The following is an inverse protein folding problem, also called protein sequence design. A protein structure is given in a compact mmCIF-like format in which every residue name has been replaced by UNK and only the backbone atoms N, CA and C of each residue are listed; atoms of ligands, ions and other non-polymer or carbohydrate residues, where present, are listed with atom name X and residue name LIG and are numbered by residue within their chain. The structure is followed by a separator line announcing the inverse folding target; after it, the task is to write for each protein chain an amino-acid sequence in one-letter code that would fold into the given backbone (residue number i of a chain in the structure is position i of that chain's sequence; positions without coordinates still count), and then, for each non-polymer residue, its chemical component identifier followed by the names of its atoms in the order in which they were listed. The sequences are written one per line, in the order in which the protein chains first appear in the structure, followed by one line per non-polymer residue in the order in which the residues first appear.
data_IF_381241520991
#
_entry.id   IF_381241520991
#
_cell.length_a   1.000
_cell.length_b   1.000
_cell.length_c   1.000
_cell.angle_alpha   90.00
_cell.angle_beta   90.00
_cell.angle_gamma   90.00
#
_symmetry.space_group_name_H-M   'P 1'
#
loop_
_entity.id
_entity.type
_entity.pdbx_description
1 polymer ?
#
# COMPACT_ATOMS: atom_id res chain seq x y z
N UNK A 1 -14.50 8.49 -6.33
CA UNK A 1 -13.25 9.09 -5.98
C UNK A 1 -13.52 10.07 -5.12
N UNK A 2 -14.61 10.52 -5.14
CA UNK A 2 -14.66 12.49 -4.63
C UNK A 2 -14.60 12.12 -3.22
N UNK A 3 -15.07 10.88 -2.82
CA UNK A 3 -15.39 10.69 -1.27
C UNK A 3 -14.47 10.21 -0.40
N UNK A 4 -13.51 9.18 -0.87
CA UNK A 4 -12.35 8.80 -0.52
C UNK A 4 -11.11 9.61 -0.37
N UNK A 5 -10.48 10.13 0.66
CA UNK A 5 -9.30 11.16 0.78
C UNK A 5 -8.55 10.56 0.73
N UNK A 6 -8.09 9.15 1.29
CA UNK A 6 -6.91 8.37 1.23
C UNK A 6 -6.80 7.31 0.51
N UNK A 7 -7.41 7.18 -0.21
CA UNK A 7 -7.62 5.73 -1.08
C UNK A 7 -8.14 5.70 -2.24
N UNK A 8 -8.46 7.12 -2.91
CA UNK A 8 -9.16 7.39 -3.67
C UNK A 8 -8.54 6.74 -5.51
N UNK A 9 -7.29 6.64 -5.72
CA UNK A 9 -6.75 5.69 -6.80
C UNK A 9 -7.33 4.49 -6.43
N UNK A 10 -6.80 3.72 -5.58
CA UNK A 10 -7.08 2.17 -5.44
C UNK A 10 -8.63 2.31 -5.37
N UNK A 11 -9.55 3.10 -4.80
CA UNK A 11 -10.92 2.61 -4.99
C UNK A 11 -11.65 3.01 -6.28
N UNK A 12 -10.89 3.77 -7.01
CA UNK A 12 -11.06 4.28 -8.57
C UNK A 12 -10.47 2.86 -9.26
N UNK A 13 -9.44 2.31 -9.29
CA UNK A 13 -9.10 0.93 -10.22
C UNK A 13 -9.66 0.18 -9.63
N UNK A 14 -10.33 -0.34 -8.62
CA UNK A 14 -11.57 -1.18 -8.21
C UNK A 14 -12.41 -0.59 -8.82
N UNK A 15 -13.20 0.41 -8.92
CA UNK A 15 -14.42 0.90 -9.56
C UNK A 15 -14.20 0.63 -11.12
N UNK A 16 -13.01 0.75 -11.41
CA UNK A 16 -12.56 0.72 -13.11
C UNK A 16 -12.65 -0.78 -13.52
N UNK A 17 -11.98 -1.19 -12.81
CA UNK A 17 -11.89 -3.30 -13.06
C UNK A 17 -13.26 -3.46 -12.73
N UNK A 18 -14.11 -3.24 -12.59
CA UNK A 18 -15.39 -3.76 -12.12
C UNK A 18 -15.98 -3.28 -13.43
N UNK A 19 -15.92 -2.18 -13.80
CA UNK A 19 -16.55 -1.82 -15.02
C UNK A 19 -16.15 -2.72 -16.30
N UNK A 20 -14.98 -2.72 -16.59
CA UNK A 20 -14.31 -3.49 -17.46
C UNK A 20 -14.99 -4.79 -17.69
N UNK A 21 -14.46 -5.39 -16.41
CA UNK A 21 -15.00 -6.82 -16.03
C UNK A 21 -17.05 -6.98 -16.62
N UNK A 22 -17.62 -6.10 -16.45
CA UNK A 22 -19.18 -6.25 -16.53
C UNK A 22 -19.21 -5.85 -18.38
N UNK A 23 -18.02 -4.83 -18.50
CA UNK A 23 -18.22 -5.24 -19.75
C UNK A 23 -17.38 -5.97 -20.98
N UNK A 24 -16.83 -6.64 -20.64
CA UNK A 24 -16.17 -8.12 -21.45
C UNK A 24 -14.73 -7.04 -21.88
N UNK A 25 -14.13 -6.09 -21.08
CA UNK A 25 -13.00 -5.09 -21.89
C UNK A 25 -11.69 -6.02 -20.64
N UNK A 26 -10.39 -6.27 -21.48
CA UNK A 26 -9.37 -6.16 -21.04
C UNK A 26 -8.46 -5.47 -21.50
N UNK A 27 -8.23 -4.26 -20.47
CA UNK A 27 -6.96 -3.56 -20.54
C UNK A 27 -6.02 -4.44 -20.58
N UNK A 28 -5.36 -3.58 -21.55
CA UNK A 28 -3.47 -4.25 -22.39
C UNK A 28 -2.29 -3.84 -21.18
N UNK A 29 -1.58 -4.40 -21.23
CA UNK A 29 -0.50 -4.42 -19.73
C UNK A 29 0.07 -3.04 -19.49
N UNK A 30 0.40 -2.42 -20.19
CA UNK A 30 0.80 -0.47 -19.88
C UNK A 30 0.08 0.19 -19.04
N UNK A 31 -0.91 0.10 -19.62
CA UNK A 31 -2.24 0.73 -18.63
C UNK A 31 -2.57 -0.04 -17.43
N UNK A 32 -2.28 -1.14 -17.31
CA UNK A 32 -2.62 -2.22 -15.76
C UNK A 32 -1.59 -1.76 -14.83
N UNK A 33 0.14 -1.90 -15.36
CA UNK A 33 1.19 -1.37 -14.88
C UNK A 33 0.85 -0.07 -14.25
N UNK A 34 0.74 1.03 -15.45
CA UNK A 34 0.54 2.18 -14.56
C UNK A 34 -0.56 2.84 -13.52
N UNK A 35 -1.79 1.79 -13.56
CA UNK A 35 -2.59 1.89 -12.46
C UNK A 35 -2.04 1.36 -11.25
N UNK A 36 -1.65 -0.31 -11.29
CA UNK A 36 -0.81 -0.88 -10.10
C UNK A 36 0.41 0.02 -9.71
N UNK A 37 1.26 0.78 -10.38
CA UNK A 37 2.35 1.94 -9.93
C UNK A 37 1.61 2.79 -9.35
N UNK A 38 0.24 3.68 -10.05
CA UNK A 38 -0.44 4.76 -9.20
C UNK A 38 -0.91 4.19 -7.67
N UNK A 39 -1.63 3.06 -7.55
CA UNK A 39 -1.83 2.46 -6.84
C UNK A 39 -0.52 2.23 -5.34
N UNK A 40 0.29 1.77 -6.06
CA UNK A 40 1.69 1.70 -4.91
C UNK A 40 2.28 2.68 -4.79
N UNK A 41 2.47 4.06 -5.60
CA UNK A 41 2.77 5.15 -5.05
C UNK A 41 1.56 5.94 -3.92
N UNK A 42 0.01 5.77 -4.43
CA UNK A 42 -1.14 6.42 -3.38
C UNK A 42 -0.74 5.59 -1.62
N UNK A 43 -0.42 4.28 -1.67
CA UNK A 43 -0.19 3.11 -0.89
C UNK A 43 1.26 3.53 0.09
N UNK A 44 2.21 3.95 -0.70
CA UNK A 44 3.30 4.60 -0.28
C UNK A 44 2.97 5.64 0.72
N UNK A 45 2.36 6.81 0.12
CA UNK A 45 2.47 8.32 0.47
C UNK A 45 1.08 8.23 1.56
N UNK A 46 0.37 7.04 2.03
CA UNK A 46 -0.64 6.76 3.35
C UNK A 46 0.23 6.38 4.44
N UNK A 47 1.06 5.10 3.74
CA UNK A 47 2.38 4.69 5.11
C UNK A 47 3.75 5.66 5.67
N UNK A 48 3.79 6.30 4.61
CA UNK A 48 4.42 7.53 5.32
C UNK A 48 3.89 8.29 5.77
N UNK A 49 2.69 8.93 5.71
CA UNK A 49 1.95 9.97 6.10
C UNK A 49 1.80 9.00 8.01
N UNK A 50 1.38 8.22 8.01
CA UNK A 50 1.26 7.32 9.05
C UNK A 50 2.29 7.07 10.36
N UNK A 51 3.75 6.75 9.08
CA UNK A 51 4.85 6.44 9.90
C UNK A 51 5.58 7.77 10.40
N UNK A 52 5.52 8.84 9.68
CA UNK A 52 6.33 9.78 9.99
C UNK A 52 5.79 11.34 10.70
N UNK A 53 4.10 10.67 10.57
CA UNK A 53 3.70 12.12 11.57
C UNK A 53 2.74 11.63 11.99
N UNK A 54 1.43 11.08 12.07
CA UNK A 54 0.62 10.50 13.02
C UNK A 54 1.12 9.60 14.21
N UNK A 55 1.65 8.50 14.09
CA UNK A 55 1.90 7.50 14.87
C UNK A 55 3.37 8.32 15.86
N UNK A 56 4.46 9.12 15.36
CA UNK A 56 5.45 9.43 16.15
C UNK A 56 4.49 10.37 17.07
N UNK A 57 3.40 11.42 16.67
CA UNK A 57 2.12 12.13 17.78
C UNK A 57 1.66 11.20 18.78
N UNK A 58 1.34 10.03 18.54
CA UNK A 58 0.61 8.82 19.48
C UNK A 58 1.21 8.57 20.45
N UNK A 59 2.90 8.22 20.15
CA UNK A 59 3.75 8.05 21.26
C UNK A 59 4.61 9.15 21.82
N UNK A 60 4.27 10.49 21.47
CA UNK A 60 5.04 11.63 21.78
C UNK A 60 6.66 11.76 21.29
N UNK A 61 6.37 10.98 20.11
CA UNK A 61 7.84 11.55 19.47
C UNK A 61 7.69 12.43 18.73
N UNK A 62 8.62 12.79 18.28
CA UNK A 62 8.80 14.13 16.99
C UNK A 62 8.60 13.80 15.77
N UNK A 63 7.56 14.44 14.80
CA UNK A 63 7.40 13.78 13.70
C UNK A 63 8.29 14.20 12.31
N UNK A 64 8.60 13.73 11.60
CA UNK A 64 9.88 13.97 10.60
C UNK A 64 9.10 14.53 9.59
N UNK A 65 8.34 15.60 9.60
CA UNK A 65 7.67 17.23 9.12
C UNK A 65 8.47 17.18 7.47
N UNK A 66 9.72 17.06 7.35
CA UNK A 66 10.21 17.66 5.99
C UNK A 66 10.46 16.39 5.23
N UNK A 67 11.05 15.01 5.93
CA UNK A 67 10.84 14.26 4.82
C UNK A 67 9.97 13.99 4.03
N UNK A 68 8.17 14.00 4.95
CA UNK A 68 6.70 13.40 4.77
C UNK A 68 6.74 14.23 3.69
N UNK A 69 7.01 16.04 3.79
CA UNK A 69 6.41 16.99 2.66
C UNK A 69 7.58 16.73 1.32
N UNK A 70 9.08 16.31 1.37
CA UNK A 70 9.40 15.92 0.01
C UNK A 70 8.63 14.54 -0.35
N UNK A 71 8.62 13.52 -0.07
CA UNK A 71 8.31 12.10 0.10
C UNK A 71 6.63 12.51 -1.31
N UNK A 72 5.99 13.42 -0.33
CA UNK A 72 4.83 13.73 -1.05
C UNK A 72 4.88 14.75 -2.10
N UNK A 73 5.76 15.59 -2.15
CA UNK A 73 5.90 16.04 -3.27
C UNK A 73 6.41 15.52 -4.47
N UNK A 74 7.00 14.54 -4.22
CA UNK A 74 7.58 13.61 -5.31
C UNK A 74 6.59 12.58 -5.87
N UNK A 75 5.66 12.29 -4.46
CA UNK A 75 4.46 11.18 -5.45
C UNK A 75 3.53 11.94 -5.80
N UNK A 76 3.33 13.18 -5.62
CA UNK A 76 1.95 13.95 -6.01
C UNK A 76 1.93 14.51 -7.40
N UNK A 77 3.38 14.58 -8.22
CA UNK A 77 3.99 14.93 -9.26
C UNK A 77 3.69 13.48 -10.52
N UNK A 78 3.47 12.23 -9.86
CA UNK A 78 3.43 10.97 -10.58
C UNK A 78 2.59 10.80 -11.99
N UNK A 79 1.45 11.29 -11.46
CA UNK A 79 0.38 11.28 -12.66
C UNK A 79 0.37 12.07 -14.02
N UNK A 80 1.32 13.04 -13.83
CA UNK A 80 1.27 14.42 -14.69
C UNK A 80 3.02 13.93 -15.42
N UNK A 81 3.50 12.91 -14.83
CA UNK A 81 4.51 12.52 -15.76
C UNK A 81 4.67 10.76 -16.27
N UNK A 82 3.00 10.51 -16.30
CA UNK A 82 2.41 9.52 -16.72
C UNK A 82 1.19 9.76 -17.82
N UNK A 83 0.81 10.45 -17.22
CA UNK A 83 -0.87 11.06 -18.19
C UNK A 83 -0.37 12.42 -18.60
N UNK A 84 -0.50 12.80 -20.20
CA UNK A 84 -0.41 13.69 -20.59
C UNK A 84 -1.75 14.63 -20.77
N UNK A 85 -2.58 14.02 -20.61
CA UNK A 85 -4.24 14.53 -20.70
C UNK A 85 -4.54 14.89 -18.88
N UNK A 86 -3.77 13.96 -17.70
CA UNK A 86 -4.04 14.04 -16.25
C UNK A 86 -5.26 12.94 -16.15
N UNK A 87 -5.88 12.27 -17.06
CA UNK A 87 -6.70 11.30 -17.21
C UNK A 87 -6.23 10.09 -17.48
N UNK A 88 -6.26 9.05 -15.83
CA UNK A 88 -5.63 7.87 -15.78
C UNK A 88 -7.25 6.80 -15.70
N UNK A 89 -8.42 7.21 -15.24
CA UNK A 89 -9.12 6.64 -15.02
C UNK A 89 -10.03 6.43 -16.36
N UNK A 90 -9.64 5.54 -17.48
CA UNK A 90 -10.23 5.62 -18.60
C UNK A 90 -10.42 4.31 -18.66
N UNK A 91 -11.48 3.80 -19.09
CA UNK A 91 -12.22 2.67 -19.33
C UNK A 91 -10.93 1.67 -20.75
N UNK A 92 -10.48 0.49 -20.85
CA UNK A 92 -9.73 -0.07 -21.64
C UNK A 92 -8.00 0.43 -21.74
N UNK A 93 -8.08 1.79 -20.92
CA UNK A 93 -7.01 2.25 -20.74
C UNK A 93 -6.57 3.72 -21.15
N UNK A 94 -6.06 4.45 -19.97
CA UNK A 94 -5.72 5.78 -20.52
C UNK A 94 -4.18 6.16 -21.37
N UNK A 95 -4.49 7.26 -22.18
CA UNK A 95 -3.53 7.66 -22.87
C UNK A 95 -1.95 7.58 -21.97
N UNK A 96 -0.96 6.99 -21.92
CA UNK A 96 0.32 6.60 -21.57
C UNK A 96 1.34 7.58 -22.59
N UNK A 97 2.22 8.27 -21.80
CA UNK A 97 3.25 8.86 -22.43
C UNK A 97 4.15 9.03 -20.95
N UNK A 98 4.93 7.89 -20.80
CA UNK A 98 5.67 7.72 -19.69
C UNK A 98 6.81 8.97 -19.46
N UNK A 99 7.17 10.03 -18.92
CA UNK A 99 8.23 10.51 -18.88
C UNK A 99 9.81 10.17 -18.17
N UNK A 100 10.58 9.27 -18.65
CA UNK A 100 10.99 7.54 -18.36
C UNK A 100 12.12 8.28 -17.41
N UNK A 101 13.00 9.19 -17.94
CA UNK A 101 14.02 9.70 -17.48
C UNK A 101 13.50 10.00 -15.95
N UNK A 102 12.78 11.12 -16.13
CA UNK A 102 12.21 12.14 -14.53
C UNK A 102 11.72 10.69 -13.74
N UNK A 103 10.68 9.54 -14.32
CA UNK A 103 9.89 8.91 -13.37
C UNK A 103 11.45 7.88 -12.69
N UNK A 104 12.05 8.01 -13.76
CA UNK A 104 13.85 7.11 -13.13
C UNK A 104 14.58 7.63 -11.65
N UNK A 105 14.51 9.23 -12.43
CA UNK A 105 15.09 10.09 -11.09
C UNK A 105 14.22 10.43 -9.83
N UNK A 106 13.26 10.42 -10.06
CA UNK A 106 12.25 10.50 -9.14
C UNK A 106 11.74 9.24 -8.07
N UNK A 107 12.06 7.98 -8.64
CA UNK A 107 12.58 6.47 -7.89
C UNK A 107 13.50 6.69 -7.43
N UNK A 108 14.82 7.08 -7.88
CA UNK A 108 15.97 7.36 -6.78
C UNK A 108 15.85 8.39 -5.71
N UNK A 109 15.46 9.11 -5.43
CA UNK A 109 15.12 10.05 -4.92
C UNK A 109 14.11 9.42 -3.81
N UNK A 110 12.75 8.99 -3.81
CA UNK A 110 12.32 8.30 -2.98
C UNK A 110 12.91 7.35 -2.31
N UNK A 111 13.68 6.41 -3.11
CA UNK A 111 14.12 5.29 -2.57
C UNK A 111 15.50 6.35 -1.30
N UNK A 112 15.83 6.98 -1.83
CA UNK A 112 16.58 7.95 -0.78
C UNK A 112 16.05 8.25 0.67
N UNK A 113 14.65 8.74 -0.08
CA UNK A 113 14.18 9.44 1.60
C UNK A 113 13.60 8.24 2.31
N UNK A 114 13.48 7.52 1.63
CA UNK A 114 12.95 5.75 2.13
C UNK A 114 14.11 5.85 3.12
N UNK A 115 15.23 5.63 2.70
CA UNK A 115 16.29 5.08 3.07
C UNK A 115 16.62 5.95 4.20
N UNK A 116 16.74 7.22 4.07
CA UNK A 116 16.83 8.44 5.42
C UNK A 116 15.95 7.82 6.90
N UNK A 117 14.95 7.57 6.26
CA UNK A 117 13.50 7.22 7.15
C UNK A 117 13.97 5.88 8.22
N UNK A 118 14.63 4.94 7.43
CA UNK A 118 14.58 3.29 7.71
C UNK A 118 16.35 3.14 8.51
N UNK A 119 17.06 3.95 8.15
CA UNK A 119 18.64 3.93 8.44
C UNK A 119 18.95 4.51 8.56
N UNK A 120 19.07 5.99 8.23
CA UNK A 120 19.61 7.34 8.25
C UNK A 120 21.27 7.23 7.77
N UNK A 121 21.80 7.49 8.30
CA UNK A 121 23.45 7.60 7.78
C UNK A 121 23.97 5.63 7.73
N UNK A 122 23.54 4.59 8.62
CA UNK A 122 23.64 3.38 8.13
C UNK A 122 23.52 2.51 6.64
N UNK A 123 24.51 1.75 6.52
CA UNK A 123 24.19 1.50 5.25
C UNK A 123 22.76 0.33 5.28
N UNK A 124 22.65 0.03 3.79
CA UNK A 124 21.30 -0.41 3.58
C UNK A 124 21.58 -1.69 4.32
N UNK A 125 22.65 -2.46 4.20
CA UNK A 125 23.38 -3.78 4.53
C UNK A 125 23.35 -3.99 5.49
N UNK A 126 23.02 -3.46 6.43
CA UNK A 126 22.69 -3.47 8.31
C UNK A 126 21.17 -3.04 8.39
N UNK A 127 20.60 -2.74 7.72
CA UNK A 127 19.03 -2.74 7.80
C UNK A 127 18.17 -4.09 8.91
N UNK A 128 17.50 -4.27 9.78
CA UNK A 128 16.98 -4.90 10.49
C UNK A 128 16.14 -5.83 10.10
N UNK A 129 15.60 -5.65 8.70
CA UNK A 129 14.03 -6.16 8.50
C UNK A 129 14.70 -7.79 8.49
N UNK A 130 15.13 -8.35 8.43
CA UNK A 130 15.18 -9.76 8.06
C UNK A 130 14.79 -10.86 9.46
N UNK A 131 15.47 -10.32 10.17
CA UNK A 131 15.37 -11.52 11.73
C UNK A 131 14.91 -10.59 13.31
N UNK A 132 14.65 -10.71 13.84
CA UNK A 132 13.88 -10.49 14.92
C UNK A 132 15.18 -9.92 15.82
N UNK A 133 16.27 -10.92 16.39
CA UNK A 133 17.37 -10.28 16.69
C UNK A 133 17.83 -8.39 16.06
N UNK A 134 18.67 -8.59 14.54
CA UNK A 134 18.38 -7.45 14.11
C UNK A 134 17.90 -6.49 14.52
N UNK A 135 16.25 -6.31 14.32
CA UNK A 135 15.32 -6.05 14.39
C UNK A 135 15.27 -5.12 16.27
N UNK A 136 15.63 -6.04 17.38
CA UNK A 136 15.70 -5.43 18.44
C UNK A 136 16.52 -4.54 18.78
N UNK A 137 18.18 -5.01 17.65
CA UNK A 137 19.19 -3.76 18.15
C UNK A 137 19.24 -2.68 17.79
N UNK A 138 18.37 -2.62 16.30
CA UNK A 138 17.82 -1.54 15.59
C UNK A 138 17.20 -0.94 16.50
N UNK A 139 16.30 -1.43 17.14
CA UNK A 139 14.79 -0.45 17.93
C UNK A 139 15.82 0.20 18.86
N UNK A 140 16.86 -0.65 19.62
CA UNK A 140 17.67 -0.74 21.09
C UNK A 140 18.38 0.76 20.77
N UNK A 141 19.30 0.54 19.53
CA UNK A 141 20.44 1.76 19.05
C UNK A 141 20.40 2.87 17.94
N UNK A 142 19.03 2.48 17.28
CA UNK A 142 18.78 3.28 15.98
C UNK A 142 18.27 4.61 16.68
N UNK A 143 18.77 5.66 15.82
CA UNK A 143 18.48 7.00 15.74
C UNK A 143 17.57 7.99 15.11
N UNK A 144 16.83 6.96 13.91
CA UNK A 144 16.13 7.11 12.41
C UNK A 144 14.64 7.70 13.64
N UNK A 145 13.80 8.12 12.87
CA UNK A 145 12.10 8.72 13.34
C UNK A 145 11.35 7.37 13.67
N UNK A 146 11.67 6.22 12.27
CA UNK A 146 11.11 5.05 12.86
C UNK A 146 11.58 3.99 14.08
N UNK A 147 13.00 3.91 14.21
CA UNK A 147 13.73 3.31 15.65
C UNK A 147 12.92 4.05 16.83
N UNK A 148 13.28 5.30 16.95
CA UNK A 148 12.27 6.30 17.74
C UNK A 148 11.21 6.00 18.26
N UNK A 149 9.78 6.13 17.05
CA UNK A 149 8.52 5.89 17.26
C UNK A 149 8.28 4.46 18.00
N UNK A 150 9.01 3.32 17.51
CA UNK A 150 8.89 1.92 17.85
C UNK A 150 9.37 1.75 19.28
N UNK A 151 10.60 2.53 19.03
CA UNK A 151 10.88 2.49 20.77
C UNK A 151 9.94 3.07 21.79
N UNK A 152 9.41 4.23 21.70
CA UNK A 152 8.69 4.54 22.29
C UNK A 152 7.22 3.68 22.98
N UNK A 153 6.88 3.49 21.64
CA UNK A 153 5.62 2.35 21.97
C UNK A 153 5.54 1.29 22.36
N UNK A 154 7.49 0.49 22.84
CA UNK A 154 7.62 -0.52 23.66
C UNK A 154 7.83 0.42 25.04
N UNK A 155 8.15 1.23 25.32
CA UNK A 155 8.84 2.04 26.62
C UNK A 155 7.25 2.36 27.28
N UNK A 156 6.27 2.61 26.62
CA UNK A 156 4.76 2.83 27.08
C UNK A 156 3.91 1.60 27.36
N UNK A 157 4.87 0.44 26.34
CA UNK A 157 4.12 -0.98 27.10
C UNK A 157 3.10 -1.22 26.10
N UNK A 158 2.93 -0.80 25.60
CA UNK A 158 1.96 -0.22 24.20
C UNK A 158 2.23 -1.51 23.00
N UNK A 159 3.06 -2.41 23.11
CA UNK A 159 3.34 -3.32 21.98
C UNK A 159 2.22 -4.34 21.94
N UNK A 160 1.72 -4.63 23.03
CA UNK A 160 0.25 -6.21 22.88
C UNK A 160 -0.56 -5.47 22.74
N UNK A 161 -0.76 -4.04 22.48
CA UNK A 161 -2.29 -3.48 22.47
C UNK A 161 -3.04 -4.13 21.23
N UNK A 162 -4.46 -4.03 21.80
CA UNK A 162 -4.81 -4.48 20.31
C UNK A 162 -4.52 -6.47 20.03
N UNK A 163 -3.89 -6.90 21.00
CA UNK A 163 -3.69 -8.13 20.64
C UNK A 163 -4.83 -9.03 19.95
N UNK A 164 -4.60 -10.05 19.21
CA UNK A 164 -4.94 -10.61 18.96
C UNK A 164 -4.81 -12.06 17.76
N UNK A 165 -5.87 -13.07 17.79
CA UNK A 165 -5.22 -13.96 17.33
C UNK A 165 -5.66 -14.60 15.70
N UNK A 166 -6.49 -13.31 15.23
CA UNK A 166 -7.11 -13.28 13.83
C UNK A 166 -6.52 -13.28 12.67
N UNK A 167 -6.78 -14.28 12.26
CA UNK A 167 -5.91 -15.39 11.07
C UNK A 167 -6.32 -14.37 9.41
N UNK A 168 -5.20 -13.75 8.76
CA UNK A 168 -5.28 -13.08 7.84
C UNK A 168 -6.48 -13.64 6.55
N UNK A 169 -7.13 -12.68 6.28
CA UNK A 169 -7.37 -12.77 5.04
C UNK A 169 -7.03 -13.98 3.61
N UNK A 170 -7.43 -15.40 3.91
CA UNK A 170 -7.32 -15.90 2.85
C UNK A 170 -7.52 -15.64 1.27
N UNK A 171 -7.12 -16.34 0.31
CA UNK A 171 -7.12 -15.90 -1.01
C UNK A 171 -8.83 -16.83 -0.82
N UNK A 172 -9.68 -15.93 -1.79
CA UNK A 172 -11.10 -16.37 -2.03
C UNK A 172 -11.54 -16.15 -3.50
N UNK A 173 -12.68 -16.96 -4.04
CA UNK A 173 -13.34 -16.85 -5.05
C UNK A 173 -14.13 -15.35 -5.14
N UNK A 174 -13.85 -14.62 -6.09
CA UNK A 174 -14.55 -14.09 -6.27
C UNK A 174 -16.06 -13.83 -6.80
N UNK A 175 -16.65 -14.97 -7.00
CA UNK A 175 -17.68 -15.45 -7.06
C UNK A 175 -18.32 -15.49 -5.92
N UNK A 176 -17.70 -15.84 -5.05
CA UNK A 176 -18.30 -16.44 -3.81
C UNK A 176 -18.59 -14.72 -3.30
N UNK A 177 -17.93 -13.73 -3.17
CA UNK A 177 -18.12 -12.25 -2.90
C UNK A 177 -19.38 -11.83 -3.99
N UNK A 178 -19.32 -12.09 -4.95
CA UNK A 178 -20.63 -11.89 -6.07
C UNK A 178 -22.20 -12.28 -5.52
N UNK A 179 -22.01 -13.59 -5.49
CA UNK A 179 -23.23 -13.91 -4.62
C UNK A 179 -23.33 -13.70 -3.58
N UNK A 180 -22.66 -13.12 -2.81
CA UNK A 180 -22.92 -12.44 -1.10
C UNK A 180 -23.48 -11.48 -1.32
N UNK A 181 -22.93 -10.41 -2.12
CA UNK A 181 -23.21 -9.02 -2.50
C UNK A 181 -24.95 -9.05 -3.00
N UNK A 182 -25.19 -9.93 -3.84
CA UNK A 182 -26.48 -10.15 -4.74
C UNK A 182 -27.54 -10.97 -3.67
N UNK A 183 -27.25 -11.62 -2.62
CA UNK A 183 -28.19 -12.07 -1.80
C UNK A 183 -29.09 -10.96 -1.10
N UNK A 184 -30.22 -11.71 -0.37
CA UNK A 184 -30.95 -10.62 0.07
C UNK A 184 -30.36 -10.16 1.43
N UNK A 185 -29.48 -10.38 2.18
CA UNK A 185 -28.51 -9.71 3.20
C UNK A 185 -27.30 -9.23 2.58
N UNK A 186 -27.38 -8.87 1.48
CA UNK A 186 -25.70 -8.68 0.67
C UNK A 186 -25.70 -7.04 1.43
N UNK A 187 -26.65 -5.98 1.43
CA UNK A 187 -26.72 -4.81 1.88
C UNK A 187 -25.75 -4.85 3.03
N UNK A 188 -26.66 -5.84 3.97
CA UNK A 188 -25.91 -6.05 5.73
C UNK A 188 -24.43 -6.73 5.81
N UNK A 189 -24.15 -7.71 4.98
CA UNK A 189 -23.09 -7.99 4.70
C UNK A 189 -22.07 -7.31 4.02
N UNK A 190 -22.24 -6.24 3.56
CA UNK A 190 -21.34 -5.00 2.63
C UNK A 190 -20.82 -3.83 3.80
N UNK A 191 -21.97 -3.91 4.97
CA UNK A 191 -21.46 -3.36 6.27
C UNK A 191 -20.73 -3.90 7.18
N UNK A 192 -20.61 -5.39 7.28
CA UNK A 192 -20.20 -6.00 8.17
C UNK A 192 -19.89 -7.31 7.19
N UNK A 193 -18.81 -7.37 6.23
CA UNK A 193 -18.19 -8.45 6.24
C UNK A 193 -17.41 -9.10 6.67
N UNK A 194 -17.77 -10.91 6.10
CA UNK A 194 -17.27 -11.48 6.81
C UNK A 194 -16.99 -12.77 5.76
N UNK A 195 -15.87 -13.41 5.96
CA UNK A 195 -15.77 -14.91 5.02
C UNK A 195 -16.03 -15.96 5.99
N UNK A 196 -17.37 -16.99 5.72
CA UNK A 196 -17.74 -17.83 6.17
C UNK A 196 -17.50 -17.55 7.90
N UNK A 197 -18.27 -16.63 7.81
CA UNK A 197 -18.75 -16.06 9.53
C UNK A 197 -17.87 -15.86 9.75
N UNK A 198 -16.53 -15.49 9.75
CA UNK A 198 -15.28 -15.03 10.50
C UNK A 198 -14.56 -13.75 9.62
N UNK A 199 -14.24 -12.77 10.77
CA UNK A 199 -13.46 -11.76 10.61
C UNK A 199 -12.03 -12.27 10.50
N UNK A 200 -11.57 -11.34 9.76
CA UNK A 200 -9.85 -11.64 9.36
C UNK A 200 -9.27 -10.63 9.35
N UNK A 201 -8.20 -10.75 9.22
CA UNK A 201 -6.90 -9.49 9.82
C UNK A 201 -6.41 -8.90 7.75
N UNK A 202 -6.37 -7.34 7.88
CA UNK A 202 -6.02 -7.54 6.31
C UNK A 202 -5.36 -6.24 6.66
N UNK A 203 -4.88 -5.66 5.35
CA UNK A 203 -3.75 -5.01 5.48
C UNK A 203 -2.57 -4.87 5.60
N UNK A 204 -1.02 -4.29 6.13
CA UNK A 204 0.10 -5.11 5.83
C UNK A 204 0.51 -6.00 6.27
N UNK A 205 -0.11 -6.69 7.43
CA UNK A 205 0.14 -6.98 8.44
C UNK A 205 -0.51 -8.64 7.56
N UNK A 206 -1.39 -8.82 6.91
CA UNK A 206 -2.12 -10.01 6.29
C UNK A 206 -0.93 -10.23 5.17
N UNK A 207 -0.61 -8.81 4.37
CA UNK A 207 0.28 -9.11 3.10
C UNK A 207 1.41 -9.67 3.63
N UNK A 208 1.88 -9.09 4.47
CA UNK A 208 3.34 -9.85 5.46
C UNK A 208 3.31 -10.62 6.37
N UNK A 209 2.19 -11.51 6.44
CA UNK A 209 2.14 -12.58 7.38
C UNK A 209 2.81 -13.92 7.62
N UNK A 210 3.42 -13.91 6.02
CA UNK A 210 4.73 -14.74 5.94
C UNK A 210 6.11 -14.32 5.85
N UNK A 211 6.63 -12.55 6.35
CA UNK A 211 7.35 -12.46 6.20
C UNK A 211 8.27 -12.88 8.07
N UNK A 212 9.62 -13.47 7.62
CA UNK A 212 10.57 -13.86 9.10
C UNK A 212 10.42 -12.87 10.31
N UNK A 213 10.43 -11.57 10.26
CA UNK A 213 10.45 -10.90 11.04
C UNK A 213 8.79 -10.59 11.94
N UNK A 214 7.89 -10.31 10.85
CA UNK A 214 6.53 -10.42 11.34
C UNK A 214 6.22 -11.80 11.51
N UNK A 215 6.20 -12.84 11.48
CA UNK A 215 6.18 -14.10 11.99
C UNK A 215 7.01 -14.12 13.46
N UNK A 216 7.81 -13.50 13.46
CA UNK A 216 8.55 -13.70 15.26
C UNK A 216 7.83 -12.80 15.99
N UNK A 217 8.01 -11.74 15.80
CA UNK A 217 7.23 -10.54 16.39
C UNK A 217 5.28 -10.86 16.40
N UNK A 218 5.17 -11.85 15.72
CA UNK A 218 3.35 -12.38 15.63
C UNK A 218 3.16 -13.63 17.24
N UNK A 219 4.49 -14.33 17.40
CA UNK A 219 4.82 -15.09 18.40
C UNK A 219 4.85 -14.89 19.97
N UNK A 220 5.36 -13.28 19.73
CA UNK A 220 5.80 -12.80 20.73
C UNK A 220 4.67 -11.79 21.08
N UNK A 221 4.22 -10.85 20.45
CA UNK A 221 3.43 -10.09 20.56
C UNK A 221 1.53 -10.11 19.82
N UNK A 222 1.38 -11.25 19.31
CA UNK A 222 0.66 -11.49 18.49
C UNK A 222 0.19 -10.66 17.31
N UNK A 223 -0.92 -10.19 16.97
CA UNK A 223 -1.75 -9.18 15.89
C UNK A 223 -1.21 -7.75 17.19
N UNK A 224 -0.40 -7.83 18.16
CA UNK A 224 -0.58 -6.23 18.50
C UNK A 224 -0.29 -5.03 18.06
N UNK A 225 0.12 -4.04 18.53
CA UNK A 225 0.13 -2.72 17.94
C UNK A 225 2.00 -2.69 17.58
N UNK A 226 2.63 -3.42 17.83
CA UNK A 226 3.95 -3.61 17.81
C UNK A 226 4.30 -4.07 16.27
N UNK A 227 3.51 -5.44 15.99
CA UNK A 227 3.42 -5.73 15.24
C UNK A 227 2.95 -5.29 13.56
N UNK A 228 1.66 -4.51 13.89
CA UNK A 228 1.14 -4.10 13.40
C UNK A 228 2.19 -2.92 12.51
N UNK A 229 2.68 -2.18 13.44
CA UNK A 229 3.43 -1.19 13.03
C UNK A 229 4.51 -1.40 12.40
N UNK A 230 5.37 -2.72 12.95
CA UNK A 230 7.01 -3.30 12.10
C UNK A 230 5.87 -3.57 10.72
N UNK A 231 4.69 -4.29 10.37
CA UNK A 231 4.24 -5.04 9.31
C UNK A 231 4.94 -3.49 7.96
N UNK A 232 3.78 -2.63 8.81
CA UNK A 232 3.70 -1.51 8.13
C UNK A 232 4.93 -0.81 6.91
N UNK A 233 6.09 -1.07 8.33
CA UNK A 233 7.59 -0.40 8.12
C UNK A 233 8.17 -0.99 7.09
N UNK A 234 8.19 -2.59 7.53
CA UNK A 234 8.36 -3.54 6.22
C UNK A 234 7.89 -3.21 4.97
N UNK A 235 6.22 -2.52 4.73
CA UNK A 235 6.18 -2.78 3.92
C UNK A 235 6.33 -1.48 2.96
N UNK A 236 6.79 -0.65 3.41
CA UNK A 236 7.77 0.83 2.48
C UNK A 236 8.76 0.28 1.68
N UNK A 237 9.80 -0.66 1.92
CA UNK A 237 10.34 -1.38 1.76
C UNK A 237 10.03 -2.10 -0.56
N UNK A 238 9.05 -2.94 0.22
CA UNK A 238 7.63 -3.82 -0.82
C UNK A 238 7.30 -2.86 -1.76
N UNK A 239 6.96 -1.89 -1.01
CA UNK A 239 5.93 -0.85 -2.37
C UNK A 239 7.02 0.00 -2.98
N UNK A 240 8.19 0.15 -2.45
CA UNK A 240 9.38 0.57 -3.55
C UNK A 240 9.82 0.05 -4.61
N UNK A 241 9.55 -1.09 -4.02
CA UNK A 241 9.91 -2.56 -5.02
C UNK A 241 8.56 -2.67 -6.18
N UNK A 242 7.53 -2.74 -5.74
CA UNK A 242 6.83 -2.90 -6.62
C UNK A 242 6.58 -1.63 -8.04
N UNK A 243 7.28 -0.36 -7.13
CA UNK A 243 6.86 1.10 -7.63
C UNK A 243 8.06 0.65 -9.01
N UNK A 244 9.11 0.10 -8.75
CA UNK A 244 10.60 0.03 -9.57
C UNK A 244 10.30 -1.13 -10.35
N UNK A 245 9.72 -1.93 -10.05
CA UNK A 245 9.06 -3.57 -10.87
C UNK A 245 7.53 -3.11 -12.00
N UNK A 246 6.99 -2.27 -11.18
CA UNK A 246 5.41 -1.82 -12.41
C UNK A 246 6.34 -0.67 -13.51
N UNK A 247 7.42 0.37 -12.76
CA UNK A 247 8.30 0.96 -13.71
C UNK A 247 8.84 0.44 -14.96
N UNK A 248 9.49 -0.87 -14.68
CA UNK A 248 10.13 -1.46 -15.73
C UNK A 248 9.00 -2.11 -17.01
N UNK A 249 7.46 -2.21 -16.72
CA UNK A 249 6.46 -2.32 -17.37
C UNK A 249 5.93 -1.27 -18.43
N UNK A 250 6.15 -0.23 -18.22
CA UNK A 250 5.50 1.71 -18.61
C UNK A 250 5.87 1.41 -19.69
N UNK A 251 4.79 1.84 -20.60
CA UNK A 251 5.19 2.02 -22.06
C UNK A 251 4.46 2.88 -22.49
N UNK A 252 4.91 3.61 -23.87
CA UNK A 252 3.55 4.48 -24.34
C UNK A 252 2.01 3.50 -24.64
N UNK A 253 1.19 4.58 -24.62
CA UNK A 253 -0.11 3.40 -25.54
C UNK A 253 -0.82 4.84 -25.85
N UNK A 254 -1.50 4.92 -26.76
CA UNK A 254 -2.62 5.72 -27.59
C UNK A 254 -4.04 5.99 -26.78
N UNK A 255 -4.14 5.41 -25.77
CA UNK A 255 -5.43 5.31 -25.20
C UNK A 255 -6.32 4.33 -25.91
N UNK A 256 -7.26 3.96 -25.04
CA UNK A 256 -8.36 2.95 -25.75
C UNK A 256 -9.54 3.76 -26.33
N UNK A 257 -10.04 3.15 -27.30
CA UNK A 257 -11.10 4.01 -28.13
C UNK A 257 -12.65 2.93 -27.17
N UNK A 258 -13.20 4.03 -27.19
CA UNK A 258 -14.49 3.76 -26.68
C UNK A 258 -15.65 3.16 -27.95
N UNK A 259 -15.53 1.90 -27.73
CA UNK A 259 -16.56 1.51 -28.86
C UNK A 259 -17.33 -0.05 -28.84
N UNK A 260 -17.95 -0.19 -27.32
CA UNK A 260 -18.29 -1.35 -26.61
C UNK A 260 -19.70 -0.64 -25.96
N UNK A 261 -20.75 -0.91 -26.56
CA UNK A 261 -22.22 -1.24 -25.97
C UNK A 261 -22.25 -2.31 -24.83
N UNK A 262 -21.84 -2.80 -24.05
CA UNK A 262 -21.86 -4.39 -22.70
C UNK A 262 -22.41 -3.35 -22.08
N UNK A 263 -23.47 -4.89 -21.45
CA UNK A 263 -24.47 -4.88 -20.47
C UNK A 263 -23.77 -5.90 -19.69
N UNK A 264 -23.76 -5.99 -18.38
CA UNK A 264 -23.01 -7.17 -17.73
C UNK A 264 -23.15 -6.92 -15.82
N UNK A 265 -22.45 -7.60 -14.91
CA UNK A 265 -21.84 -7.43 -14.03
C UNK A 265 -20.45 -7.59 -13.46
N UNK A 266 -19.68 -7.09 -12.80
CA UNK A 266 -18.30 -7.33 -12.32
C UNK A 266 -17.60 -6.88 -10.99
N UNK A 267 -17.04 -7.16 -10.83
CA UNK A 267 -16.16 -7.23 -9.46
C UNK A 267 -14.99 -6.27 -9.77
N UNK A 268 -14.39 -5.67 -8.70
CA UNK A 268 -13.06 -4.99 -8.98
C UNK A 268 -12.63 -5.27 -7.62
N UNK A 269 -11.55 -5.49 -7.31
CA UNK A 269 -10.70 -5.63 -5.71
C UNK A 269 -8.87 -4.87 -6.26
#
# INVERSE_FOLDING_TARGET
PRLFGGCRIAQAVAGLSAVEAALGVVPPPPPLAARRFLVAAESLEQTAWRLLLDWPRCVGASPALDTLKRLRQLLSILPRKLFPDLVWNHIGGARLAPARADLAAMLDQLQHEIHQVDCGDATRNDWPLTDHRSFERWLRHGSTSAALTLRCLCEQGLADFGRSTVEPLPAFDLAVLERRMAAADGYAFCARPDLDGAVHETGALARLWRHPLIADLRTDHGNGLLTRWAARWVEMDGLLAELHAQFTLLEEHPGASMAQNGTGTGLGL
#
